data_IF_507770602687
#
_entry.id   IF_507770602687
#
_cell.length_a   1.000
_cell.length_b   1.000
_cell.length_c   1.000
_cell.angle_alpha   90.00
_cell.angle_beta   90.00
_cell.angle_gamma   90.00
#
_symmetry.space_group_name_H-M   'P 1'
#
loop_
_entity.id
_entity.type
_entity.pdbx_description
1 polymer ?
#
# COMPACT_ATOMS: atom_id res chain seq x y z
N UNK A 1 8.02 -4.58 -0.76
CA UNK A 1 7.99 -4.26 0.01
C UNK A 1 7.04 -3.56 0.78
N UNK A 2 6.00 -2.91 -0.01
CA UNK A 2 4.61 -2.51 1.05
C UNK A 2 3.61 -3.48 1.30
N UNK A 3 3.57 -4.66 0.73
CA UNK A 3 2.32 -6.05 0.96
C UNK A 3 3.16 -6.70 2.23
N UNK A 4 4.22 -6.86 2.39
CA UNK A 4 4.65 -6.94 3.86
C UNK A 4 4.45 -5.37 5.12
N UNK A 5 4.85 -4.45 4.20
CA UNK A 5 4.49 -3.55 5.70
C UNK A 5 3.03 -3.76 5.86
N UNK A 6 2.11 -3.44 5.28
CA UNK A 6 0.51 -3.87 5.27
C UNK A 6 0.15 -4.82 6.11
N UNK A 7 0.99 -6.08 6.26
CA UNK A 7 0.75 -7.80 6.83
C UNK A 7 0.77 -7.48 8.15
N UNK A 8 1.57 -6.33 8.81
CA UNK A 8 2.41 -6.35 9.93
C UNK A 8 2.09 -4.82 10.53
N UNK A 9 1.43 -4.08 9.65
CA UNK A 9 0.89 -2.83 10.47
C UNK A 9 -0.32 -3.07 11.31
N UNK A 10 -0.28 -2.47 12.32
CA UNK A 10 -1.39 -2.43 13.41
C UNK A 10 -1.82 -1.52 13.37
N UNK A 11 -3.20 -0.89 13.30
CA UNK A 11 -3.67 0.51 13.10
C UNK A 11 -4.41 0.45 14.33
N UNK A 12 -4.17 -0.06 15.34
CA UNK A 12 -5.38 -0.49 16.74
C UNK A 12 -4.88 1.20 17.04
N UNK A 13 -3.51 1.59 17.75
CA UNK A 13 -2.82 2.54 18.45
C UNK A 13 -2.28 3.62 17.86
N UNK A 14 -2.68 4.30 17.10
CA UNK A 14 -1.55 5.74 16.77
C UNK A 14 -1.49 6.69 17.48
N UNK A 15 -1.78 6.72 18.80
CA UNK A 15 -1.23 7.46 19.84
C UNK A 15 0.19 7.09 20.42
N UNK A 16 0.11 5.34 20.59
CA UNK A 16 1.31 4.61 21.14
C UNK A 16 2.15 3.78 20.25
N UNK A 17 1.66 3.65 19.12
CA UNK A 17 2.04 2.75 18.13
C UNK A 17 2.31 3.61 16.86
N UNK A 18 2.66 4.58 16.84
CA UNK A 18 2.46 5.58 15.62
C UNK A 18 3.62 4.66 14.52
N UNK A 19 3.28 4.88 12.84
CA UNK A 19 3.65 3.99 12.13
C UNK A 19 5.43 4.14 11.81
N UNK A 20 5.66 5.14 12.46
CA UNK A 20 7.42 5.73 12.56
C UNK A 20 7.95 4.60 13.53
N UNK A 21 7.18 4.24 14.82
CA UNK A 21 7.51 3.13 15.56
C UNK A 21 7.70 1.87 15.14
N UNK A 22 6.73 1.53 14.07
CA UNK A 22 6.61 0.42 13.65
C UNK A 22 7.74 -0.34 12.62
N UNK A 23 8.52 1.03 12.51
CA UNK A 23 9.65 0.63 11.33
C UNK A 23 8.88 0.96 9.78
N UNK A 24 7.65 1.30 9.04
CA UNK A 24 7.23 1.03 8.07
C UNK A 24 7.82 2.64 7.84
N UNK A 25 8.21 2.53 5.94
CA UNK A 25 9.02 3.16 5.12
C UNK A 25 7.89 3.82 3.81
N UNK A 26 6.85 2.87 3.54
CA UNK A 26 6.09 3.30 2.29
C UNK A 26 4.93 3.32 2.80
N UNK A 27 3.73 3.16 3.55
CA UNK A 27 2.95 3.59 4.08
C UNK A 27 3.15 5.12 4.45
N UNK A 28 4.22 5.69 5.28
CA UNK A 28 4.31 6.98 5.45
C UNK A 28 4.21 8.06 3.79
N UNK A 29 4.74 7.52 3.18
CA UNK A 29 4.19 8.20 1.47
C UNK A 29 3.68 8.29 0.91
N UNK A 30 2.68 7.03 1.04
CA UNK A 30 1.40 6.54 0.62
C UNK A 30 -0.17 7.70 1.43
N UNK A 31 0.52 8.41 3.05
CA UNK A 31 -0.71 8.58 3.54
C UNK A 31 -0.58 10.07 3.01
N UNK A 32 0.58 10.36 2.57
CA UNK A 32 1.30 12.25 2.38
C UNK A 32 0.13 12.41 1.16
N UNK A 33 0.40 11.45 -0.15
CA UNK A 33 -0.32 12.16 -1.29
C UNK A 33 -1.64 11.87 -1.07
N UNK A 34 -2.67 11.49 0.48
CA UNK A 34 -3.96 11.84 0.54
C UNK A 34 -4.49 10.43 0.70
N UNK A 35 -3.72 8.91 0.72
CA UNK A 35 -4.50 8.11 0.72
C UNK A 35 -4.39 7.65 2.24
N UNK A 36 -5.57 7.82 2.76
CA UNK A 36 -5.88 7.36 4.66
C UNK A 36 -6.42 6.21 4.80
N UNK A 37 -7.13 5.44 3.93
CA UNK A 37 -8.26 4.53 4.06
C UNK A 37 -7.62 2.53 3.76
N UNK A 38 -7.99 2.03 4.38
CA UNK A 38 -8.10 0.93 3.98
C UNK A 38 -9.22 0.18 3.45
N UNK A 39 -9.09 -0.84 3.01
CA UNK A 39 -10.17 -2.03 2.35
C UNK A 39 -10.40 -2.67 3.90
N UNK A 40 -9.30 -3.33 4.58
CA UNK A 40 -9.51 -3.75 6.25
C UNK A 40 -10.84 -2.89 7.10
N UNK A 41 -11.05 -1.70 6.88
CA UNK A 41 -12.19 -1.13 7.86
C UNK A 41 -11.64 -0.20 8.17
N UNK A 42 -10.03 0.39 8.66
CA UNK A 42 -9.66 1.31 9.53
C UNK A 42 -9.07 2.65 8.70
N UNK A 43 -8.54 3.22 8.93
CA UNK A 43 -7.60 4.34 8.51
C UNK A 43 -6.63 5.16 9.34
N UNK A 44 -5.87 5.54 8.94
CA UNK A 44 -4.50 5.93 9.09
C UNK A 44 -4.65 6.89 10.65
N UNK A 45 -5.88 7.49 10.63
CA UNK A 45 -6.37 8.69 11.94
C UNK A 45 -7.12 7.46 12.76
N UNK A 46 -6.67 6.37 12.90
CA UNK A 46 -7.60 5.89 13.54
C UNK A 46 -8.78 5.31 14.09
N UNK A 47 -9.80 6.19 13.10
CA UNK A 47 -11.24 6.13 12.75
C UNK A 47 -11.68 4.77 11.79
N UNK A 48 -12.53 4.20 12.08
CA UNK A 48 -13.31 3.17 11.00
C UNK A 48 -13.87 3.35 9.71
N UNK A 49 -13.33 2.70 8.32
CA UNK A 49 -14.27 3.41 7.37
C UNK A 49 -15.12 2.21 6.60
N UNK A 50 -16.24 2.43 6.44
CA UNK A 50 -16.89 2.19 5.64
C UNK A 50 -17.03 1.39 4.30
N UNK A 51 -16.58 2.12 3.39
CA UNK A 51 -16.38 2.62 1.94
C UNK A 51 -15.19 3.61 1.75
N UNK A 52 -14.15 2.75 1.46
CA UNK A 52 -12.68 3.20 1.94
C UNK A 52 -12.07 3.61 0.14
N UNK A 53 -13.52 3.46 -0.99
CA UNK A 53 -13.32 3.78 -2.26
C UNK A 53 -12.03 2.86 -2.69
N UNK A 54 -12.35 3.46 -4.39
CA UNK A 54 -11.08 2.78 -5.16
C UNK A 54 -9.60 3.30 -4.47
N UNK A 55 -9.55 4.33 -4.08
CA UNK A 55 -8.48 5.05 -3.16
C UNK A 55 -7.76 4.51 -2.13
N UNK A 56 -7.21 3.02 -2.10
CA UNK A 56 -7.07 2.56 -0.90
C UNK A 56 -5.74 1.88 -0.78
N UNK A 57 -5.07 1.96 0.20
CA UNK A 57 -3.33 1.06 0.30
C UNK A 57 -3.13 0.12 -0.36
N UNK A 58 -4.51 -0.95 -0.46
CA UNK A 58 -4.55 -2.00 -0.75
C UNK A 58 -4.08 -2.20 -2.64
N UNK A 59 -5.34 -1.42 -3.23
CA UNK A 59 -5.47 -1.00 -4.52
C UNK A 59 -4.06 -0.75 -4.52
N UNK A 60 -3.72 0.24 -4.66
CA UNK A 60 -2.50 1.26 -5.15
C UNK A 60 -1.28 0.27 -5.23
N UNK A 61 -1.26 -0.58 -4.25
CA UNK A 61 -0.05 -1.89 -4.18
C UNK A 61 -0.19 -2.80 -5.01
N UNK A 62 -1.73 -3.37 -5.58
CA UNK A 62 -2.33 -4.39 -6.60
C UNK A 62 -1.99 -3.48 -7.81
N UNK A 63 -1.46 -2.16 -8.26
CA UNK A 63 -1.95 -1.80 -9.29
C UNK A 63 -0.43 -1.23 -9.43
N UNK A 64 0.70 -1.35 -8.17
CA UNK A 64 1.90 -1.22 -8.96
C UNK A 64 2.56 -2.67 -8.88
N UNK A 65 2.37 -3.79 -8.51
CA UNK A 65 2.22 -4.93 -8.73
C UNK A 65 2.02 -5.60 -9.98
N UNK A 66 0.58 -5.34 -10.46
CA UNK A 66 0.51 -5.44 -11.89
C UNK A 66 1.35 -4.96 -12.98
N UNK A 67 1.87 -3.51 -12.82
CA UNK A 67 2.41 -2.53 -13.84
C UNK A 67 4.04 -3.56 -13.49
N UNK A 68 4.04 -3.53 -12.54
CA UNK A 68 6.02 -4.31 -12.26
C UNK A 68 5.62 -5.59 -13.16
N UNK A 69 5.05 -6.36 -13.14
CA UNK A 69 4.68 -7.50 -14.04
C UNK A 69 4.59 -7.63 -15.25
N UNK A 70 3.36 -6.19 -15.77
CA UNK A 70 3.90 -5.75 -17.47
C UNK A 70 5.02 -5.46 -18.12
N UNK A 71 5.71 -4.73 -16.82
CA UNK A 71 6.74 -4.24 -17.55
C UNK A 71 7.82 -5.26 -17.78
N UNK A 72 8.32 -5.86 -16.81
CA UNK A 72 8.57 -7.36 -17.03
C UNK A 72 8.18 -8.13 -18.16
N UNK A 73 7.02 -7.97 -18.22
CA UNK A 73 6.59 -9.04 -19.86
C UNK A 73 6.96 -8.51 -20.97
N UNK A 74 6.91 -6.79 -20.94
CA UNK A 74 7.08 -5.80 -21.67
C UNK A 74 8.79 -5.97 -21.82
N UNK A 75 9.71 -6.26 -21.12
CA UNK A 75 10.75 -6.24 -21.35
C UNK A 75 11.58 -7.84 -21.86
N UNK A 76 10.81 -8.85 -21.50
CA UNK A 76 11.20 -10.19 -21.91
C UNK A 76 10.03 -10.50 -23.40
N UNK A 77 9.69 -9.56 -24.11
CA UNK A 77 9.12 -9.12 -25.38
C UNK A 77 9.91 -8.83 -25.92
N UNK A 78 10.51 -7.60 -25.56
CA UNK A 78 11.42 -6.98 -26.42
C UNK A 78 12.72 -7.38 -26.75
N UNK A 79 13.47 -8.68 -25.74
CA UNK A 79 14.39 -9.82 -25.54
C UNK A 79 14.31 -10.52 -26.67
N UNK A 80 13.50 -10.60 -28.15
CA UNK A 80 12.96 -11.07 -29.35
C UNK A 80 14.73 -12.07 -29.64
N UNK A 81 14.60 -12.95 -29.61
CA UNK A 81 15.78 -13.51 -29.99
C UNK A 81 15.61 -13.43 -31.54
N UNK A 82 16.07 -13.04 -32.02
CA UNK A 82 16.99 -12.53 -33.49
C UNK A 82 18.47 -12.62 -33.38
#
# INVERSE_FOLDING_TARGET
>A
MALYELAVFDPSDPVLDPIWRQGMFVIPFMTRLGITNSWGGWSITGGTVTNPGIWSYVIIKWVRSTYFFLFISNLSNGFGWE
#
